data_IF_935607849386
#
_entry.id   IF_935607849386
#
_cell.length_a   1.000
_cell.length_b   1.000
_cell.length_c   1.000
_cell.angle_alpha   90.00
_cell.angle_beta   90.00
_cell.angle_gamma   90.00
#
_symmetry.space_group_name_H-M   'P 1'
#
loop_
_entity.id
_entity.type
_entity.pdbx_description
1 polymer ?
#
# COMPACT_ATOMS: atom_id res chain seq x y z
N UNK A 1 5.97 -22.45 12.40
CA UNK A 1 5.88 -21.43 11.18
C UNK A 1 6.01 -20.13 11.19
N UNK A 2 7.11 -19.15 11.47
CA UNK A 2 7.06 -17.68 11.91
C UNK A 2 7.90 -17.70 10.69
N UNK A 3 8.06 -18.27 9.58
CA UNK A 3 9.01 -17.41 8.99
C UNK A 3 8.52 -16.75 7.75
N UNK A 4 7.72 -16.16 7.48
CA UNK A 4 6.96 -15.30 6.29
C UNK A 4 6.87 -14.26 6.64
N UNK A 5 6.70 -13.59 7.58
CA UNK A 5 7.07 -12.07 7.90
C UNK A 5 7.50 -11.66 8.15
N UNK A 6 8.59 -12.40 9.29
CA UNK A 6 9.88 -11.82 9.54
C UNK A 6 10.98 -11.75 8.07
N UNK A 7 10.78 -12.93 7.43
CA UNK A 7 11.50 -12.89 5.84
C UNK A 7 10.95 -11.81 5.26
N UNK A 8 10.03 -11.17 4.81
CA UNK A 8 8.99 -10.02 3.92
C UNK A 8 9.77 -8.53 4.85
N UNK A 9 10.06 -8.43 5.83
CA UNK A 9 10.56 -7.68 6.95
C UNK A 9 12.06 -7.65 7.04
N UNK A 10 12.63 -8.47 6.56
CA UNK A 10 14.04 -8.70 6.46
C UNK A 10 14.93 -8.52 5.43
N UNK A 11 14.03 -8.85 3.80
CA UNK A 11 13.99 -8.45 2.37
C UNK A 11 13.65 -6.88 2.28
N UNK A 12 13.07 -6.63 3.06
CA UNK A 12 12.49 -4.77 2.81
C UNK A 12 13.99 -3.91 3.62
N UNK A 13 14.42 -4.78 4.72
CA UNK A 13 15.55 -3.97 5.27
C UNK A 13 16.65 -3.88 4.67
N UNK A 14 16.78 -4.91 3.51
CA UNK A 14 17.77 -5.49 3.02
C UNK A 14 17.83 -4.42 1.47
N UNK A 15 16.87 -3.91 1.04
CA UNK A 15 16.43 -3.30 0.09
C UNK A 15 16.62 -1.90 0.28
N UNK A 16 16.21 -1.37 1.67
CA UNK A 16 16.69 -0.09 1.98
C UNK A 16 18.18 0.06 2.32
N UNK A 17 18.64 -0.46 2.78
CA UNK A 17 20.19 -0.18 3.22
C UNK A 17 21.07 -0.13 1.89
N UNK A 18 20.33 -0.66 0.86
CA UNK A 18 21.16 -0.68 -0.67
C UNK A 18 20.36 0.76 -1.50
N UNK A 19 19.56 1.28 -0.99
CA UNK A 19 18.75 2.87 -1.69
C UNK A 19 19.17 3.90 -0.47
N UNK A 20 20.26 3.97 0.92
CA UNK A 20 20.05 4.79 1.35
C UNK A 20 20.80 6.53 1.50
N UNK A 21 20.31 6.89 -0.24
CA UNK A 21 20.31 7.84 -0.71
C UNK A 21 18.80 8.86 -1.02
N UNK A 22 17.64 7.80 -0.90
CA UNK A 22 16.45 8.28 -1.20
C UNK A 22 16.35 8.23 0.30
N UNK A 23 15.22 9.65 0.45
CA UNK A 23 14.65 10.03 1.55
C UNK A 23 12.88 10.31 1.58
N UNK A 24 12.58 9.83 0.44
CA UNK A 24 11.09 9.85 0.14
C UNK A 24 10.74 8.68 0.18
N UNK A 25 9.31 8.12 0.34
CA UNK A 25 8.89 6.85 0.79
C UNK A 25 7.65 7.06 -0.44
N UNK A 26 7.31 6.10 -0.95
CA UNK A 26 6.10 5.91 -1.83
C UNK A 26 5.64 4.45 -1.44
N UNK A 27 4.55 4.05 -1.15
CA UNK A 27 3.50 2.87 -0.97
C UNK A 27 2.79 2.86 -1.70
N UNK A 28 2.39 1.75 -2.80
CA UNK A 28 1.64 1.19 -3.55
C UNK A 28 0.82 0.25 -3.12
N UNK A 29 -0.40 0.33 -2.79
CA UNK A 29 -1.24 -0.67 -2.44
C UNK A 29 -2.28 -1.70 -3.41
N UNK A 30 -1.97 -2.68 -4.05
CA UNK A 30 -2.69 -3.34 -5.15
C UNK A 30 -3.52 -4.58 -4.42
N UNK A 31 -5.26 -4.94 -5.00
CA UNK A 31 -5.58 -6.22 -3.88
C UNK A 31 -6.69 -6.62 -5.39
N UNK A 32 -6.85 -5.59 -6.22
CA UNK A 32 -7.61 -6.06 -7.34
C UNK A 32 -7.48 -5.51 -8.59
N UNK A 33 -7.96 -5.30 -9.60
CA UNK A 33 -7.96 -5.05 -10.66
C UNK A 33 -8.11 -3.36 -10.37
N UNK A 34 -6.90 -2.75 -11.31
CA UNK A 34 -6.77 -1.34 -11.11
C UNK A 34 -7.90 -0.57 -12.17
N UNK A 35 -8.11 0.66 -10.95
CA UNK A 35 -9.25 1.40 -11.67
C UNK A 35 -8.37 2.75 -11.76
N UNK A 36 -7.92 3.17 -10.60
CA UNK A 36 -7.14 4.33 -10.64
C UNK A 36 -5.46 4.68 -10.51
N UNK A 37 -4.70 3.66 -9.89
CA UNK A 37 -3.06 3.67 -10.39
C UNK A 37 -2.64 2.52 -11.40
N UNK A 38 -2.51 2.64 -12.49
CA UNK A 38 -2.60 1.59 -13.51
C UNK A 38 -0.31 1.80 -13.03
N UNK A 39 0.35 0.48 -12.88
CA UNK A 39 1.19 0.43 -12.74
C UNK A 39 1.81 0.71 -14.15
N UNK A 40 1.13 0.01 -15.33
CA UNK A 40 2.64 0.13 -16.58
C UNK A 40 2.84 1.24 -16.83
N UNK A 41 2.24 2.17 -16.69
CA UNK A 41 2.30 3.90 -16.67
C UNK A 41 2.85 4.61 -15.90
N UNK A 42 2.75 3.81 -14.28
CA UNK A 42 3.42 4.30 -13.43
C UNK A 42 4.88 5.10 -13.32
N UNK A 43 5.40 6.03 -13.37
CA UNK A 43 6.40 6.83 -13.30
C UNK A 43 7.10 6.80 -11.81
N UNK A 44 8.28 6.58 -11.07
CA UNK A 44 8.87 6.28 -10.00
C UNK A 44 10.21 7.22 -10.20
N UNK A 45 9.74 8.43 -9.61
CA UNK A 45 10.97 9.15 -9.14
C UNK A 45 12.18 8.81 -8.13
N UNK A 46 12.74 9.84 -7.55
CA UNK A 46 13.84 9.53 -6.75
C UNK A 46 13.08 9.15 -5.05
N UNK A 47 12.44 7.98 -5.18
CA UNK A 47 11.42 7.92 -3.92
C UNK A 47 12.09 6.08 -3.51
N UNK A 48 12.49 6.06 -2.53
CA UNK A 48 12.20 4.60 -2.12
C UNK A 48 10.31 4.21 -2.18
N UNK A 49 10.51 2.88 -2.62
CA UNK A 49 9.31 2.72 -3.86
C UNK A 49 9.05 1.09 -3.42
N UNK A 50 7.67 0.62 -2.25
CA UNK A 50 6.96 -0.22 -1.74
C UNK A 50 6.20 -0.66 -2.69
N UNK A 51 5.70 -2.11 -3.41
CA UNK A 51 4.56 -1.88 -3.74
C UNK A 51 4.32 -3.10 -3.29
N UNK A 52 2.64 -3.13 -2.15
CA UNK A 52 2.49 -4.03 -1.37
C UNK A 52 1.16 -4.96 -2.31
N UNK A 53 1.01 -5.79 -2.77
CA UNK A 53 0.34 -6.52 -3.79
C UNK A 53 -0.95 -7.78 -2.62
N UNK A 54 -1.58 -8.22 -3.04
CA UNK A 54 -2.25 -9.36 -2.44
C UNK A 54 -1.75 -10.60 -2.94
N UNK A 55 -1.75 -11.22 -2.65
CA UNK A 55 -0.69 -12.43 -3.00
C UNK A 55 -1.27 -13.13 -4.63
N UNK A 56 -2.92 -13.61 -4.07
CA UNK A 56 -3.51 -13.80 -5.39
C UNK A 56 -3.43 -13.36 -6.23
N UNK A 57 -2.75 -12.19 -6.34
CA UNK A 57 -2.51 -11.19 -7.94
C UNK A 57 -0.64 -11.18 -8.34
N UNK A 58 -0.16 -11.33 -7.60
CA UNK A 58 1.41 -11.39 -7.91
C UNK A 58 1.89 -12.29 -8.73
N UNK A 59 0.69 -13.41 -9.56
CA UNK A 59 1.37 -14.00 -11.08
C UNK A 59 0.70 -13.06 -12.01
N UNK A 60 -0.53 -11.86 -11.48
CA UNK A 60 -0.84 -11.12 -12.86
C UNK A 60 0.31 -10.24 -13.08
N UNK A 61 1.17 -9.74 -12.15
CA UNK A 61 2.49 -8.59 -12.64
C UNK A 61 3.02 -8.98 -13.40
N UNK A 62 3.35 -8.56 -14.57
CA UNK A 62 4.45 -8.67 -15.29
C UNK A 62 6.19 -7.79 -14.58
N UNK A 63 7.01 -8.74 -15.17
CA UNK A 63 8.60 -8.95 -14.73
C UNK A 63 8.66 -6.91 -14.71
N UNK A 64 8.28 -6.25 -15.91
CA UNK A 64 8.96 -4.75 -15.81
C UNK A 64 7.88 -4.25 -15.24
N UNK A 65 6.82 -4.39 -14.45
CA UNK A 65 5.83 -3.65 -13.72
C UNK A 65 6.60 -3.77 -12.07
N UNK A 66 6.73 -4.59 -11.93
CA UNK A 66 7.95 -5.59 -10.57
C UNK A 66 9.29 -4.36 -10.23
N UNK A 67 9.85 -4.94 -11.77
CA UNK A 67 11.08 -3.81 -11.57
C UNK A 67 11.34 -2.55 -11.68
N UNK A 68 10.05 -1.82 -11.59
CA UNK A 68 10.09 -0.21 -11.09
C UNK A 68 10.36 -0.24 -9.48
N UNK A 69 9.85 -1.39 -8.99
CA UNK A 69 10.15 -1.31 -7.29
C UNK A 69 11.20 -1.39 -7.02
N UNK A 70 11.58 -0.92 -6.01
CA UNK A 70 12.42 -1.16 -4.62
C UNK A 70 12.20 -2.40 -4.45
N UNK A 71 11.02 -2.54 -3.69
CA UNK A 71 10.91 -3.74 -2.66
C UNK A 71 9.24 -4.40 -3.66
N UNK A 72 9.07 -5.56 -3.70
CA UNK A 72 7.52 -6.01 -4.19
C UNK A 72 7.51 -7.03 -3.25
N UNK A 73 6.23 -6.77 -1.97
CA UNK A 73 6.39 -7.83 -0.90
C UNK A 73 4.34 -8.00 -1.07
N UNK A 74 4.27 -9.49 -0.96
CA UNK A 74 2.98 -10.40 -1.08
C UNK A 74 2.15 -10.23 0.21
N UNK A 75 0.89 -10.06 0.45
CA UNK A 75 0.28 -9.79 1.50
C UNK A 75 -1.09 -10.90 1.40
N UNK A 76 -1.46 -11.93 2.21
CA UNK A 76 -2.46 -12.50 2.30
C UNK A 76 -3.58 -11.59 2.72
N UNK A 77 -4.94 -11.61 2.26
CA UNK A 77 -6.13 -11.53 3.00
C UNK A 77 -6.77 -12.68 3.80
N UNK A 78 -7.02 -12.72 5.20
CA UNK A 78 -7.83 -13.55 5.70
C UNK A 78 -9.33 -14.08 5.20
N UNK A 79 -9.87 -15.04 5.34
CA UNK A 79 -11.63 -15.13 4.56
C UNK A 79 -12.40 -14.27 5.20
N UNK A 80 -12.60 -13.39 6.65
CA UNK A 80 -13.32 -12.66 7.03
C UNK A 80 -13.02 -11.57 6.34
N UNK A 81 -11.80 -11.13 5.63
CA UNK A 81 -11.31 -9.20 5.17
C UNK A 81 -11.89 -9.96 3.69
N UNK A 82 -11.93 -11.14 3.35
CA UNK A 82 -12.04 -11.43 1.40
C UNK A 82 -13.91 -11.65 1.15
N UNK A 83 -14.42 -11.26 2.57
CA UNK A 83 -16.00 -11.10 2.60
C UNK A 83 -16.60 -10.10 2.73
N UNK A 84 -15.66 -9.21 3.03
CA UNK A 84 -16.70 -7.81 3.35
C UNK A 84 -17.27 -7.09 1.96
N UNK A 85 -18.43 -6.44 2.34
CA UNK A 85 -19.45 -6.16 1.26
C UNK A 85 -18.93 -4.68 0.59
N UNK A 86 -18.38 -5.09 -0.54
CA UNK A 86 -17.90 -3.74 -1.29
C UNK A 86 -19.33 -2.69 -1.18
N UNK A 87 -20.29 -2.65 -0.80
CA UNK A 87 -21.21 -1.80 -0.64
C UNK A 87 -20.46 -0.77 0.80
N UNK A 88 -20.12 -1.09 1.59
CA UNK A 88 -19.65 -0.45 3.12
C UNK A 88 -17.93 -0.56 3.10
N UNK A 89 -17.55 0.33 2.39
CA UNK A 89 -16.03 0.57 2.47
C UNK A 89 -15.48 1.07 3.40
N UNK A 90 -16.08 1.56 4.75
CA UNK A 90 -15.45 1.72 6.00
C UNK A 90 -14.69 0.78 6.82
N UNK A 91 -15.25 -0.71 6.70
CA UNK A 91 -14.84 -1.80 6.98
C UNK A 91 -13.42 -2.38 6.20
N UNK A 92 -13.11 -1.78 5.31
CA UNK A 92 -12.16 -2.63 4.61
C UNK A 92 -10.57 -2.91 5.20
N UNK A 93 -9.98 -3.73 5.94
CA UNK A 93 -8.57 -3.54 6.53
C UNK A 93 -8.27 -5.09 6.40
N UNK A 94 -6.82 -5.06 5.63
CA UNK A 94 -5.70 -6.06 5.74
C UNK A 94 -4.89 -6.24 6.73
N UNK A 95 -4.58 -6.94 7.88
CA UNK A 95 -4.10 -7.13 8.80
C UNK A 95 -2.31 -7.08 8.70
N UNK A 96 -2.18 -8.69 7.29
CA UNK A 96 -0.71 -7.98 7.05
C UNK A 96 -0.46 -6.97 6.20
N UNK A 97 -1.15 -6.76 5.70
CA UNK A 97 -0.72 -4.80 4.70
C UNK A 97 -0.32 -3.99 5.60
N UNK A 98 -1.42 -3.68 7.12
CA UNK A 98 -0.77 -3.04 8.24
C UNK A 98 1.04 -2.90 8.65
N UNK A 99 0.69 -4.23 8.93
CA UNK A 99 2.08 -4.65 9.56
C UNK A 99 2.99 -4.65 8.57
N UNK A 100 3.30 -4.17 7.24
CA UNK A 100 4.26 -4.20 6.57
C UNK A 100 4.08 -3.17 6.34
N UNK A 101 3.13 -2.02 6.20
CA UNK A 101 3.43 -0.59 6.22
C UNK A 101 3.77 -0.22 7.54
N UNK A 102 3.53 -0.51 8.56
CA UNK A 102 4.06 -0.26 9.75
C UNK A 102 5.74 -0.55 9.77
N UNK A 103 6.12 -1.99 9.41
CA UNK A 103 7.30 -2.26 9.02
C UNK A 103 8.42 -1.40 8.13
N UNK A 104 7.38 -0.50 6.99
CA UNK A 104 8.42 0.47 6.06
C UNK A 104 8.79 1.60 6.37
N UNK A 105 7.67 1.93 7.62
CA UNK A 105 7.75 3.47 8.08
C UNK A 105 8.81 3.35 9.33
N UNK A 106 9.41 2.42 9.76
CA UNK A 106 10.25 1.89 10.87
C UNK A 106 11.40 2.31 10.48
N UNK A 107 11.61 2.12 8.92
CA UNK A 107 13.07 1.96 7.92
C UNK A 107 14.12 2.77 8.04
N UNK A 108 12.88 4.07 8.08
CA UNK A 108 13.47 5.99 8.23
C UNK A 108 13.13 6.41 8.57
N UNK A 109 13.05 7.79 9.09
CA UNK A 109 11.97 8.92 8.93
C UNK A 109 11.82 9.42 7.70
N UNK A 110 12.14 9.32 6.37
CA UNK A 110 11.61 9.97 5.47
C UNK A 110 11.50 11.13 5.53
N UNK A 111 12.29 12.04 5.63
CA UNK A 111 11.90 13.53 5.87
C UNK A 111 11.49 14.30 4.43
N UNK A 112 11.85 13.84 3.17
CA UNK A 112 11.47 14.32 2.19
C UNK A 112 9.95 14.02 2.01
N UNK A 113 8.91 13.03 2.71
CA UNK A 113 7.80 12.71 2.79
C UNK A 113 7.43 11.41 2.23
N UNK A 114 6.14 10.74 3.24
CA UNK A 114 5.80 9.39 2.94
C UNK A 114 4.16 10.25 2.32
N UNK A 115 4.35 9.02 0.90
CA UNK A 115 3.01 9.10 0.23
C UNK A 115 2.74 7.45 0.26
N UNK A 116 1.46 7.19 0.55
CA UNK A 116 0.69 5.90 0.10
C UNK A 116 -0.66 6.09 -0.67
N UNK A 117 -0.38 5.10 -1.76
CA UNK A 117 -1.19 5.38 -2.95
C UNK A 117 -2.09 3.51 -3.22
N UNK A 118 -3.31 3.82 -3.89
CA UNK A 118 -3.64 2.42 -4.04
C UNK A 118 -4.31 2.37 -5.28
N UNK A 119 -4.55 1.20 -6.02
CA UNK A 119 -5.29 1.29 -6.95
C UNK A 119 -6.65 1.12 -7.55
N UNK A 120 -7.14 1.14 -6.23
CA UNK A 120 -8.48 0.21 -6.57
C UNK A 120 -9.48 1.56 -5.56
N UNK A 121 -10.75 2.21 -6.10
CA UNK A 121 -11.44 3.10 -5.06
C UNK A 121 -11.99 2.55 -4.07
N UNK A 122 -12.06 1.34 -3.81
CA UNK A 122 -12.71 0.90 -2.36
C UNK A 122 -11.41 0.25 -1.23
N UNK A 123 -10.44 0.61 -1.86
CA UNK A 123 -9.27 1.38 -0.70
C UNK A 123 -8.73 2.52 -0.25
N UNK A 124 -9.15 3.39 -1.11
CA UNK A 124 -9.39 5.15 -0.38
C UNK A 124 -9.09 5.40 0.84
N UNK A 125 -10.22 4.33 1.28
CA UNK A 125 -10.22 4.44 3.03
C UNK A 125 -9.12 4.03 3.31
N UNK A 126 -9.44 3.20 3.27
CA UNK A 126 -7.81 2.14 3.70
C UNK A 126 -6.56 3.27 3.87
N UNK A 127 -6.23 3.79 2.79
CA UNK A 127 -4.90 4.72 2.36
C UNK A 127 -5.18 5.84 3.21
N UNK A 128 -6.01 6.49 3.42
CA UNK A 128 -6.81 7.57 4.76
C UNK A 128 -6.39 7.16 6.14
N UNK A 129 -7.39 5.81 6.31
CA UNK A 129 -6.83 5.72 7.60
C UNK A 129 -5.32 5.69 8.04
N UNK A 130 -4.51 4.58 6.86
CA UNK A 130 -2.90 4.38 7.04
C UNK A 130 -1.90 5.82 6.91
N UNK A 131 -2.97 6.50 6.19
CA UNK A 131 -2.21 7.98 6.43
C UNK A 131 -2.29 8.70 7.78
N UNK A 132 -3.43 8.44 8.34
CA UNK A 132 -3.68 9.02 10.01
C UNK A 132 -2.55 8.26 10.94
N UNK A 133 -2.37 7.02 10.56
CA UNK A 133 -1.93 6.32 11.42
C UNK A 133 -0.57 6.41 11.57
N UNK A 134 -0.09 6.29 10.20
CA UNK A 134 1.23 6.41 9.98
C UNK A 134 2.00 7.87 9.40
N UNK A 135 1.35 8.76 9.51
CA UNK A 135 1.34 10.13 8.92
C UNK A 135 1.99 10.38 7.46
N UNK A 136 1.72 9.29 6.35
CA UNK A 136 1.57 9.58 5.27
C UNK A 136 0.44 11.17 4.94
N UNK A 137 1.65 11.65 3.86
CA UNK A 137 0.70 12.83 3.03
C UNK A 137 -0.40 12.16 2.69
N UNK A 138 -1.59 13.33 2.65
CA UNK A 138 -2.63 13.35 1.57
C UNK A 138 -3.65 13.14 2.00
N UNK A 139 -5.64 13.17 1.99
CA UNK A 139 -6.45 12.95 2.47
C UNK A 139 -7.13 12.18 3.86
N UNK A 140 -7.06 12.52 4.82
CA UNK A 140 -7.16 12.08 5.91
C UNK A 140 -9.01 10.86 5.69
N UNK A 141 -9.33 10.47 6.38
CA UNK A 141 -10.38 9.70 6.70
C UNK A 141 -11.83 10.30 6.59
N UNK A 142 -11.62 11.68 7.30
CA UNK A 142 -12.88 12.32 7.54
C UNK A 142 -13.36 12.70 5.79
N UNK A 143 -12.17 13.50 5.49
CA UNK A 143 -11.78 14.02 3.82
C UNK A 143 -12.46 13.38 2.60
N UNK A 144 -11.92 11.97 2.95
CA UNK A 144 -12.22 10.67 2.33
C UNK A 144 -13.87 10.42 2.11
N UNK A 145 -13.86 10.00 3.22
CA UNK A 145 -15.76 10.17 3.53
C UNK A 145 -16.86 10.74 2.57
N UNK A 146 -16.53 12.16 2.56
CA UNK A 146 -17.21 13.24 1.56
C UNK A 146 -16.87 13.07 0.13
N UNK A 147 -16.43 12.29 -0.12
CA UNK A 147 -16.02 11.65 -1.75
C UNK A 147 -16.53 10.31 -2.23
N UNK A 148 -16.73 9.73 -1.22
CA UNK A 148 -16.96 7.98 -1.35
C UNK A 148 -18.25 7.50 -0.70
N UNK A 149 -18.91 8.41 0.60
CA UNK A 149 -20.14 8.07 0.63
C UNK A 149 -21.53 8.68 -0.46
N UNK A 150 -21.93 8.01 -1.65
CA UNK A 150 -22.51 9.02 -2.24
C UNK A 150 -24.26 9.17 -1.94
N UNK A 151 -24.43 8.98 -0.43
CA UNK A 151 -25.49 9.77 0.41
C UNK A 151 -24.47 11.61 0.81
N UNK A 152 -23.49 11.36 1.44
CA UNK A 152 -22.74 12.75 1.48
C UNK A 152 -22.87 13.37 0.90
N UNK A 153 -22.32 12.83 -0.61
CA UNK A 153 -21.85 13.64 -1.65
C UNK A 153 -23.40 14.65 -2.85
N UNK A 154 -24.28 14.19 -2.13
CA UNK A 154 -25.92 14.85 -2.02
C UNK A 154 -26.05 16.27 -1.63
#
# INVERSE_FOLDING_TARGET
MESTMEAKISKLAESWSRSSRLDKLLVVIKTGKSFLTDLETLELGDVFSVLLILQKLAPKIKRCQREKFNVVLCFEASEAEAVKNWRDLSTVTYQQCDQLVSAVCRLNTFQSGKFIVVSEEPLVRLAAVFREKYAFQGLLPDDVAKYVDKVAMK
#
